data_IF_760412277227
#
_entry.id   IF_760412277227
#
_cell.length_a   1.000
_cell.length_b   1.000
_cell.length_c   1.000
_cell.angle_alpha   90.00
_cell.angle_beta   90.00
_cell.angle_gamma   90.00
#
_symmetry.space_group_name_H-M   'P 1'
#
loop_
_entity.id
_entity.type
_entity.pdbx_description
1 polymer ?
#
# COMPACT_ATOMS: atom_id res chain seq x y z
N UNK A 1 4.50 -12.57 2.12
CA UNK A 1 3.47 -12.67 1.35
C UNK A 1 3.30 -14.14 0.09
N UNK A 2 4.31 -14.10 -0.27
CA UNK A 2 4.40 -15.66 -1.11
C UNK A 2 3.68 -16.59 -0.63
N UNK A 3 4.63 -16.74 0.87
CA UNK A 3 4.42 -18.13 1.12
C UNK A 3 2.84 -18.47 1.27
N UNK A 4 2.25 -17.32 1.53
CA UNK A 4 0.97 -17.24 1.96
C UNK A 4 -0.45 -17.41 0.77
N UNK A 5 0.23 -16.78 -0.57
CA UNK A 5 0.12 -17.20 -1.83
C UNK A 5 -0.11 -18.65 -1.99
N UNK A 6 0.97 -19.13 -1.88
CA UNK A 6 1.34 -20.31 -1.97
C UNK A 6 -0.10 -21.60 -0.84
N UNK A 7 -0.23 -21.37 0.19
CA UNK A 7 -1.18 -21.84 0.82
C UNK A 7 -2.61 -21.38 0.37
N UNK A 8 -3.01 -20.69 -1.05
CA UNK A 8 -4.10 -20.47 -0.71
C UNK A 8 -4.95 -19.64 0.09
N UNK A 9 -4.91 -18.62 0.99
CA UNK A 9 -4.78 -18.28 2.06
C UNK A 9 -5.26 -16.85 1.38
N UNK A 10 -6.67 -16.16 1.84
CA UNK A 10 -7.09 -15.14 1.50
C UNK A 10 -7.35 -14.22 2.53
N UNK A 11 -7.73 -12.86 2.60
CA UNK A 11 -8.09 -12.16 3.40
C UNK A 11 -9.26 -11.05 3.07
N UNK A 12 -10.04 -10.58 4.22
CA UNK A 12 -11.25 -9.73 4.05
C UNK A 12 -10.60 -8.22 4.03
N UNK A 13 -9.25 -8.03 4.14
CA UNK A 13 -8.64 -6.91 4.67
C UNK A 13 -7.13 -6.87 4.70
N UNK A 14 -6.64 -6.18 4.13
CA UNK A 14 -5.36 -5.78 4.05
C UNK A 14 -4.62 -4.68 4.57
N UNK A 15 -3.39 -4.28 5.67
CA UNK A 15 -3.17 -2.77 5.76
C UNK A 15 -1.69 -3.10 5.47
N UNK A 16 -1.11 -2.78 4.47
CA UNK A 16 0.29 -1.99 3.83
C UNK A 16 0.73 -1.16 4.78
N UNK A 17 2.20 -1.23 5.12
CA UNK A 17 2.88 -0.33 5.89
C UNK A 17 4.15 -0.24 5.35
N UNK A 18 4.85 -0.42 4.02
CA UNK A 18 5.99 -1.30 3.50
C UNK A 18 7.07 0.47 4.06
N UNK A 19 8.36 0.19 4.35
CA UNK A 19 9.27 0.58 4.87
C UNK A 19 9.78 1.29 3.11
N UNK A 20 10.68 2.28 3.52
CA UNK A 20 11.14 2.66 2.71
C UNK A 20 12.53 2.01 2.05
N UNK A 21 13.27 1.44 3.08
CA UNK A 21 14.25 0.74 2.93
C UNK A 21 14.29 -0.24 3.61
N UNK A 22 15.20 -1.79 3.24
CA UNK A 22 14.59 -2.93 4.34
C UNK A 22 15.86 -3.83 4.04
N UNK A 23 15.60 -5.51 4.74
CA UNK A 23 16.06 -6.04 4.10
C UNK A 23 14.44 -7.19 4.69
N UNK A 24 14.44 -8.40 3.08
CA UNK A 24 13.64 -9.39 3.16
C UNK A 24 13.63 -10.35 4.26
N UNK A 25 12.92 -11.34 3.84
CA UNK A 25 12.74 -12.33 5.07
C UNK A 25 13.94 -13.35 4.51
N UNK A 26 14.65 -13.44 3.72
CA UNK A 26 16.10 -14.36 3.33
C UNK A 26 17.18 -13.11 3.41
N UNK A 27 17.13 -12.30 3.73
CA UNK A 27 18.40 -10.99 3.52
C UNK A 27 18.60 -10.04 2.16
N UNK A 28 17.22 -10.22 1.47
CA UNK A 28 17.56 -9.34 0.49
C UNK A 28 17.33 -8.04 0.20
N UNK A 29 18.23 -7.05 -0.48
CA UNK A 29 17.78 -5.97 -0.18
C UNK A 29 16.05 -5.41 -0.57
N UNK A 30 15.41 -4.93 0.21
CA UNK A 30 14.49 -4.20 0.18
C UNK A 30 14.33 -2.70 -0.33
N UNK A 31 13.67 -2.14 -1.50
CA UNK A 31 13.75 -1.08 -1.98
C UNK A 31 12.44 -0.84 -2.54
N UNK A 32 11.84 0.21 -1.18
CA UNK A 32 10.03 0.88 -1.82
C UNK A 32 9.94 0.76 -3.67
N UNK A 33 10.55 1.44 -4.36
CA UNK A 33 10.31 2.00 -5.49
C UNK A 33 10.56 0.90 -6.39
N UNK A 34 12.02 -0.25 -6.27
CA UNK A 34 11.99 -0.94 -6.90
C UNK A 34 10.53 -3.11 -6.82
N UNK A 35 10.18 -2.76 -5.17
CA UNK A 35 9.66 -3.55 -4.91
C UNK A 35 7.83 -3.90 -4.83
N UNK A 36 7.61 -2.14 -4.32
CA UNK A 36 6.27 -1.86 -4.44
C UNK A 36 5.10 -3.22 -5.20
N UNK A 37 5.80 -2.55 -6.28
CA UNK A 37 4.54 -3.50 -7.46
C UNK A 37 4.47 -5.01 -7.48
N UNK A 38 5.78 -5.58 -6.70
CA UNK A 38 5.62 -7.19 -6.74
C UNK A 38 4.78 -7.26 -5.25
N UNK A 39 4.72 -6.25 -4.09
CA UNK A 39 4.26 -6.16 -3.48
C UNK A 39 2.87 -6.24 -3.72
N UNK A 40 2.97 -5.63 -4.41
CA UNK A 40 0.91 -5.23 -4.24
C UNK A 40 0.01 -6.41 -5.27
N UNK A 41 0.35 -6.68 -6.25
CA UNK A 41 0.53 -7.87 -7.00
C UNK A 41 0.39 -9.12 -5.78
N UNK A 42 0.79 -9.53 -5.39
CA UNK A 42 0.99 -10.17 -4.16
C UNK A 42 -0.46 -10.03 -3.28
N UNK A 43 -0.56 -8.82 -3.44
CA UNK A 43 -1.74 -8.78 -2.35
C UNK A 43 -3.10 -8.81 -2.91
N UNK A 44 -3.00 -8.63 -4.31
CA UNK A 44 -3.96 -8.41 -5.47
C UNK A 44 -4.67 -10.25 -5.14
N UNK A 45 -3.64 -10.99 -5.69
CA UNK A 45 -3.95 -12.60 -5.12
C UNK A 45 -4.30 -13.07 -4.07
N UNK A 46 -3.74 -12.11 -3.04
CA UNK A 46 -4.39 -12.55 -1.13
C UNK A 46 -5.83 -11.71 -0.88
N UNK A 47 -5.99 -10.86 -1.76
CA UNK A 47 -7.49 -10.20 -1.33
C UNK A 47 -8.47 -10.87 -2.02
N UNK A 48 -9.44 -11.10 -1.03
CA UNK A 48 -10.86 -11.80 -1.46
C UNK A 48 -11.67 -10.99 -2.73
N UNK A 49 -12.28 -11.97 -3.40
CA UNK A 49 -12.76 -10.79 -5.03
C UNK A 49 -13.84 -10.10 -4.84
N UNK A 50 -14.90 -9.76 -3.65
CA UNK A 50 -15.43 -8.87 -3.28
C UNK A 50 -15.75 -8.35 -1.87
N UNK A 51 -16.28 -7.42 -1.58
CA UNK A 51 -16.48 -6.91 -0.26
C UNK A 51 -15.11 -6.67 0.69
N UNK A 52 -13.61 -7.13 0.26
CA UNK A 52 -12.19 -6.60 0.58
C UNK A 52 -11.77 -5.36 0.17
N UNK A 53 -11.32 -4.50 1.27
CA UNK A 53 -10.38 -3.66 1.46
C UNK A 53 -8.66 -4.09 1.51
N UNK A 54 -7.80 -2.78 1.30
CA UNK A 54 -7.41 -2.41 1.25
C UNK A 54 -6.34 -1.02 1.91
N UNK A 55 -5.85 -0.85 2.64
CA UNK A 55 -5.16 0.35 2.66
C UNK A 55 -3.68 0.07 2.57
N UNK A 56 -2.61 1.27 2.05
CA UNK A 56 -1.41 1.39 1.75
C UNK A 56 -0.97 2.82 2.37
N UNK A 57 -0.19 2.78 3.33
CA UNK A 57 0.28 3.66 3.27
C UNK A 57 1.82 3.90 3.37
N UNK A 58 2.26 5.09 2.97
CA UNK A 58 4.05 5.33 2.33
C UNK A 58 4.10 6.14 3.03
N UNK A 59 5.59 5.94 3.98
CA UNK A 59 6.41 7.14 4.97
C UNK A 59 7.14 7.70 4.14
N UNK A 60 7.79 7.02 2.89
CA UNK A 60 8.99 7.86 2.45
C UNK A 60 8.96 9.10 1.68
N UNK A 61 9.40 10.12 2.41
CA UNK A 61 9.46 11.52 1.45
C UNK A 61 9.91 11.32 0.28
N UNK A 62 8.72 11.89 -0.72
CA UNK A 62 8.86 11.99 -2.61
C UNK A 62 7.99 11.12 -2.80
N UNK A 63 7.55 9.93 -2.43
CA UNK A 63 6.25 9.46 -3.05
C UNK A 63 4.95 10.35 -2.68
N UNK A 64 4.65 10.61 -4.39
CA UNK A 64 3.24 11.42 -3.98
C UNK A 64 2.16 10.17 -3.94
N UNK A 65 0.66 10.69 -3.27
CA UNK A 65 -0.35 9.70 -3.32
C UNK A 65 -0.93 9.53 -5.07
N UNK A 66 -0.40 10.25 -5.82
CA UNK A 66 -0.44 9.83 -6.93
C UNK A 66 -0.14 8.54 -7.88
N UNK A 67 0.80 8.42 -7.53
CA UNK A 67 1.92 7.43 -7.34
C UNK A 67 1.72 6.28 -7.10
N UNK A 68 1.32 6.32 -5.66
CA UNK A 68 0.32 5.07 -4.48
C UNK A 68 -0.90 4.50 -5.60
N UNK A 69 -1.78 6.02 -5.88
CA UNK A 69 -2.95 5.47 -6.45
C UNK A 69 -2.59 4.28 -8.31
N UNK A 70 -1.52 5.00 -8.84
CA UNK A 70 -1.48 4.76 -9.49
C UNK A 70 -0.87 3.21 -9.52
N UNK A 71 0.32 2.74 -8.93
CA UNK A 71 0.29 1.23 -8.33
C UNK A 71 -0.60 0.57 -8.07
N UNK A 72 -1.40 0.72 -7.16
CA UNK A 72 -2.58 0.30 -7.02
C UNK A 72 -3.34 0.31 -8.02
N UNK A 73 -3.36 0.83 -8.79
CA UNK A 73 -4.34 0.44 -9.96
C UNK A 73 -3.83 -0.76 -11.23
N UNK A 74 -2.41 -0.51 -11.30
CA UNK A 74 -1.57 -1.51 -12.08
C UNK A 74 -2.15 -2.81 -11.41
N UNK A 75 -2.10 -2.86 -9.95
CA UNK A 75 -2.31 -4.19 -9.89
C UNK A 75 -3.46 -4.84 -9.18
N UNK A 76 -4.47 -3.53 -9.13
CA UNK A 76 -6.05 -4.26 -9.01
C UNK A 76 -6.96 -3.74 -9.99
N UNK A 77 -6.58 -2.74 -10.88
CA UNK A 77 -7.51 -2.42 -11.78
C UNK A 77 -8.10 -0.80 -11.06
N UNK A 78 -9.27 -0.46 -11.65
CA UNK A 78 -9.70 0.84 -11.26
C UNK A 78 -10.90 0.02 -9.91
N UNK A 79 -10.47 -0.03 -8.55
CA UNK A 79 -11.14 -0.37 -7.60
C UNK A 79 -12.37 0.83 -7.19
N UNK A 80 -13.38 0.08 -6.83
CA UNK A 80 -14.79 0.94 -6.21
C UNK A 80 -14.33 1.86 -4.81
N UNK A 81 -14.71 2.51 -4.79
CA UNK A 81 -14.46 3.79 -3.52
C UNK A 81 -13.14 4.38 -3.25
N UNK A 82 -12.04 4.14 -4.84
CA UNK A 82 -10.57 4.71 -4.16
C UNK A 82 -10.76 6.11 -3.18
N UNK A 83 -9.91 6.08 -2.60
CA UNK A 83 -9.27 7.33 -1.85
C UNK A 83 -7.80 7.80 -1.69
N UNK A 84 -7.09 8.53 -2.13
CA UNK A 84 -5.79 8.32 -1.97
C UNK A 84 -5.77 9.85 -1.56
N UNK A 85 -4.31 10.27 -0.91
CA UNK A 85 -3.75 11.61 -0.26
C UNK A 85 -2.66 11.34 0.47
N UNK A 86 -2.73 13.00 0.77
CA UNK A 86 -1.63 13.14 1.95
C UNK A 86 -2.30 12.39 3.32
N UNK A 87 -1.64 12.07 4.25
CA UNK A 87 -1.29 11.92 5.86
C UNK A 87 -1.37 13.30 6.54
N UNK A 88 -1.83 14.29 7.02
CA UNK A 88 -1.38 15.13 7.80
C UNK A 88 -2.02 15.29 8.83
N UNK A 89 -1.16 16.20 10.08
CA UNK A 89 -1.50 16.37 10.98
C UNK A 89 -1.21 18.28 11.49
N UNK A 90 -2.32 18.72 11.76
CA UNK A 90 -3.00 19.89 12.36
C UNK A 90 -1.89 20.44 13.70
N UNK A 91 -0.88 21.03 13.45
CA UNK A 91 -0.47 21.69 15.19
C UNK A 91 -1.32 22.31 15.86
N UNK A 92 -1.25 22.96 17.15
CA UNK A 92 -2.05 23.86 18.26
C UNK A 92 -2.30 24.88 17.16
N UNK A 93 -1.19 25.35 16.32
CA UNK A 93 -1.11 26.70 15.83
C UNK A 93 -1.81 26.94 14.44
N UNK A 94 -2.64 25.54 14.29
CA UNK A 94 -3.08 25.42 12.48
C UNK A 94 -2.26 25.46 11.57
N UNK A 95 -0.97 25.00 11.58
CA UNK A 95 0.24 24.10 10.45
C UNK A 95 -0.59 22.84 10.27
N UNK A 96 -0.21 23.25 9.35
CA UNK A 96 -0.27 21.17 8.64
C UNK A 96 1.00 20.98 8.31
N UNK A 97 1.61 19.65 8.95
CA UNK A 97 2.43 18.89 8.61
C UNK A 97 2.29 17.36 7.95
N UNK A 98 2.70 17.16 6.88
CA UNK A 98 2.66 16.19 6.45
C UNK A 98 3.50 15.23 6.78
N UNK A 99 2.72 13.78 6.71
CA UNK A 99 3.03 12.32 7.87
C UNK A 99 3.79 11.57 6.43
N UNK A 100 3.23 11.54 5.68
CA UNK A 100 3.26 10.79 4.28
C UNK A 100 1.86 10.65 3.34
N UNK A 101 1.80 9.68 2.57
CA UNK A 101 1.16 9.86 1.40
C UNK A 101 0.17 8.33 1.69
N UNK A 102 -1.34 8.10 1.58
CA UNK A 102 -1.72 7.24 1.59
C UNK A 102 -2.83 7.19 0.31
N UNK A 103 -2.90 5.43 0.15
CA UNK A 103 -3.89 4.74 -0.95
C UNK A 103 -4.92 3.68 -0.30
N UNK A 104 -6.48 3.76 -0.20
CA UNK A 104 -7.39 3.14 0.60
C UNK A 104 -8.62 2.79 -0.57
N UNK A 105 -8.51 1.40 -0.82
CA UNK A 105 -10.22 1.33 -1.71
C UNK A 105 -10.73 -0.17 -1.07
N UNK A 106 -12.07 -0.11 -1.55
CA UNK A 106 -12.66 -1.41 -1.33
C UNK A 106 -12.77 -2.50 -2.71
N UNK A 107 -12.72 -3.60 -2.91
CA UNK A 107 -12.78 -4.64 -4.40
C UNK A 107 -14.17 -5.33 -4.11
#
# INVERSE_FOLDING_TARGET
MQREVRRGNRYNGIILDPPAYGRGANGEKWILEDNIGEMLECCARLLEPRGAFLVLNLYSMGLSATLASTAVRQAFGTPFEEQFGELCFDDRAGKRLPLGTYCRFVR
#
